data_IF_217140068482
#
_entry.id   IF_217140068482
#
_cell.length_a   1.000
_cell.length_b   1.000
_cell.length_c   1.000
_cell.angle_alpha   90.00
_cell.angle_beta   90.00
_cell.angle_gamma   90.00
#
_symmetry.space_group_name_H-M   'P 1'
#
loop_
_entity.id
_entity.type
_entity.pdbx_description
1 polymer ?
#
# COMPACT_ATOMS: atom_id res chain seq x y z
N UNK A 1 -16.71 19.52 3.97
CA UNK A 1 -15.35 18.73 4.37
C UNK A 1 -15.21 18.29 2.91
N UNK A 2 -13.29 18.44 2.71
CA UNK A 2 -12.88 18.38 1.45
C UNK A 2 -12.62 16.87 1.60
N UNK A 3 -13.02 16.05 0.38
CA UNK A 3 -12.93 14.37 0.47
C UNK A 3 -11.85 14.11 0.12
N UNK A 4 -10.73 14.52 0.29
CA UNK A 4 -9.45 14.61 -0.39
C UNK A 4 -8.66 14.43 0.72
N UNK A 5 -8.98 14.97 2.05
CA UNK A 5 -8.17 14.46 3.42
C UNK A 5 -9.46 13.50 4.55
N UNK A 6 -8.39 13.20 5.31
CA UNK A 6 -8.53 12.39 6.41
C UNK A 6 -9.50 13.21 7.50
N UNK A 7 -10.39 12.96 8.61
CA UNK A 7 -10.81 13.39 9.48
C UNK A 7 -10.26 14.76 9.93
N UNK A 8 -8.76 14.00 10.90
CA UNK A 8 -7.42 14.52 11.40
C UNK A 8 -6.81 15.87 10.63
N UNK A 9 -6.64 15.65 9.51
CA UNK A 9 -6.30 16.72 8.14
C UNK A 9 -7.09 17.95 8.38
N UNK A 10 -8.68 17.69 8.61
CA UNK A 10 -9.42 19.00 8.00
C UNK A 10 -8.42 20.21 8.42
N UNK A 11 -8.10 20.33 9.16
CA UNK A 11 -7.69 21.61 10.18
C UNK A 11 -6.49 22.28 8.92
N UNK A 12 -5.74 21.46 7.76
CA UNK A 12 -4.86 21.71 6.97
C UNK A 12 -5.83 22.06 5.67
N UNK A 13 -6.34 21.44 5.55
CA UNK A 13 -7.20 21.64 3.97
C UNK A 13 -8.04 22.83 4.44
N UNK A 14 -8.19 23.57 5.49
CA UNK A 14 -8.72 25.07 5.98
C UNK A 14 -7.81 26.21 5.32
N UNK A 15 -6.43 25.69 5.87
CA UNK A 15 -5.31 26.47 5.30
C UNK A 15 -5.16 26.78 4.14
N UNK A 16 -4.94 25.80 3.42
CA UNK A 16 -4.69 25.28 2.10
C UNK A 16 -5.93 25.76 1.09
N UNK A 17 -7.31 25.42 1.61
CA UNK A 17 -8.16 26.16 1.06
C UNK A 17 -8.04 27.87 0.88
N UNK A 18 -7.20 28.52 2.21
CA UNK A 18 -7.15 30.01 2.24
C UNK A 18 -5.89 30.61 1.26
N UNK A 19 -4.65 29.92 1.49
CA UNK A 19 -3.69 30.24 0.40
C UNK A 19 -4.16 29.48 -0.67
N UNK A 20 -4.95 28.81 -1.11
CA UNK A 20 -5.19 28.48 -2.99
C UNK A 20 -6.24 30.36 -3.09
N UNK A 21 -7.32 30.29 -2.11
CA UNK A 21 -8.62 31.70 -2.57
C UNK A 21 -7.46 32.91 -2.60
N UNK A 22 -6.28 33.47 -1.66
CA UNK A 22 -5.36 34.20 -1.75
C UNK A 22 -4.75 34.31 -2.99
N UNK A 23 -4.03 32.97 -3.81
CA UNK A 23 -3.63 32.80 -5.20
C UNK A 23 -4.32 33.48 -6.18
N UNK A 24 -5.83 33.49 -5.79
CA UNK A 24 -6.87 34.02 -6.98
C UNK A 24 -7.22 35.03 -6.67
N UNK A 25 -7.18 35.90 -5.83
CA UNK A 25 -7.38 37.46 -5.82
C UNK A 25 -6.53 38.36 -6.12
N UNK A 26 -5.30 37.81 -6.20
CA UNK A 26 -4.05 38.63 -6.06
C UNK A 26 -4.04 39.75 -7.12
N UNK A 27 -4.82 40.61 -7.49
CA UNK A 27 -4.31 41.67 -8.60
C UNK A 27 -4.21 43.22 -7.98
N UNK A 28 -4.91 43.37 -6.86
CA UNK A 28 -4.55 44.51 -6.36
C UNK A 28 -3.50 44.90 -5.74
N UNK A 29 -2.90 43.91 -4.82
CA UNK A 29 -2.07 44.62 -3.43
C UNK A 29 -0.85 43.07 -3.36
N UNK A 30 -0.13 43.12 -4.65
CA UNK A 30 0.73 41.81 -4.65
C UNK A 30 1.81 41.81 -3.55
N UNK A 31 2.24 42.54 -2.64
CA UNK A 31 3.27 42.37 -1.14
C UNK A 31 2.27 42.00 -0.41
N UNK A 32 1.35 42.54 0.03
CA UNK A 32 1.03 41.82 1.07
C UNK A 32 0.25 40.92 1.20
N UNK A 33 -0.17 40.53 0.12
CA UNK A 33 -1.26 39.12 -0.33
C UNK A 33 0.22 37.93 -0.02
N UNK A 34 1.35 38.25 -0.54
CA UNK A 34 2.74 37.33 -0.49
C UNK A 34 3.09 36.98 0.47
N UNK A 35 3.13 38.01 1.64
CA UNK A 35 3.54 37.73 3.11
C UNK A 35 2.83 37.34 4.14
N UNK A 36 1.00 37.36 3.75
CA UNK A 36 -0.10 36.55 4.03
C UNK A 36 0.08 34.91 3.76
N UNK A 37 0.46 34.62 2.73
CA UNK A 37 0.68 33.63 2.06
C UNK A 37 1.52 32.69 2.66
N UNK A 38 2.86 33.18 2.81
CA UNK A 38 4.13 33.20 3.53
C UNK A 38 3.79 32.57 5.13
N UNK A 39 2.92 33.74 5.71
CA UNK A 39 2.51 33.29 6.85
C UNK A 39 1.92 32.07 7.39
N UNK A 40 0.32 31.90 6.37
CA UNK A 40 -0.14 30.77 6.21
C UNK A 40 0.73 29.29 5.93
N UNK A 41 2.09 29.16 5.38
CA UNK A 41 2.65 27.84 4.94
C UNK A 41 3.40 27.91 5.87
N UNK A 42 3.81 28.91 6.73
CA UNK A 42 4.60 28.29 7.86
C UNK A 42 3.93 27.62 8.95
N UNK A 43 2.12 28.36 9.12
CA UNK A 43 1.40 27.84 9.97
C UNK A 43 1.11 26.43 9.94
N UNK A 44 0.74 26.11 8.12
CA UNK A 44 0.53 24.67 7.75
C UNK A 44 1.50 24.09 8.17
N UNK A 45 2.31 24.40 8.22
CA UNK A 45 4.18 23.74 8.23
C UNK A 45 3.98 23.23 9.57
N UNK A 46 4.16 24.34 10.45
CA UNK A 46 3.62 23.97 12.05
C UNK A 46 2.44 23.37 12.42
N UNK A 47 1.54 23.67 12.18
CA UNK A 47 0.14 22.05 12.03
C UNK A 47 0.13 20.76 11.84
N UNK A 48 0.76 20.55 10.44
CA UNK A 48 0.94 19.15 9.53
C UNK A 48 1.86 18.54 10.73
N UNK A 49 3.39 19.34 11.02
CA UNK A 49 4.26 18.74 12.41
C UNK A 49 3.48 18.43 13.53
N UNK A 50 2.85 19.20 14.20
CA UNK A 50 2.03 18.73 15.18
C UNK A 50 0.74 17.89 15.28
N UNK A 51 -0.02 17.84 14.19
CA UNK A 51 -0.46 16.71 13.83
C UNK A 51 0.16 15.11 13.71
N UNK A 52 0.89 14.93 12.82
CA UNK A 52 1.54 14.04 12.21
C UNK A 52 2.55 13.07 13.07
N UNK A 53 3.36 14.27 14.50
CA UNK A 53 4.13 14.09 15.16
C UNK A 53 3.08 13.31 16.53
N UNK A 54 1.74 12.94 16.07
CA UNK A 54 1.11 12.57 17.79
C UNK A 54 0.04 11.56 16.89
N UNK A 55 -0.15 11.13 15.65
CA UNK A 55 -1.11 10.27 15.24
C UNK A 55 -1.34 9.16 15.91
N UNK A 56 -2.34 8.89 16.27
CA UNK A 56 -2.93 7.16 17.02
C UNK A 56 -2.72 5.93 15.90
N UNK A 57 -2.13 5.07 16.23
CA UNK A 57 -2.60 3.58 15.27
C UNK A 57 -3.06 3.68 14.68
N UNK A 58 -4.81 3.97 15.06
CA UNK A 58 -5.83 4.13 14.07
C UNK A 58 -5.74 5.18 12.71
N UNK A 59 -5.31 6.54 13.31
CA UNK A 59 -4.85 7.58 12.02
C UNK A 59 -4.13 6.92 11.58
N UNK A 60 -2.32 6.07 11.83
CA UNK A 60 -2.08 5.74 11.22
C UNK A 60 -2.50 4.45 10.01
N UNK A 61 -3.09 3.48 10.64
CA UNK A 61 -3.82 2.71 9.42
C UNK A 61 -5.29 3.25 8.47
N UNK A 62 -5.78 4.26 8.83
CA UNK A 62 -6.33 4.98 7.99
C UNK A 62 -5.20 5.52 6.51
N UNK A 63 -3.86 6.18 7.45
CA UNK A 63 -3.00 7.09 6.32
C UNK A 63 -2.53 6.04 4.96
N UNK A 64 -2.11 4.91 5.83
CA UNK A 64 -1.97 3.72 5.31
C UNK A 64 -2.65 3.44 4.31
N UNK A 65 -4.15 3.62 3.98
CA UNK A 65 -5.27 3.42 3.01
C UNK A 65 -5.41 4.69 2.21
N UNK A 66 -4.92 5.60 2.52
CA UNK A 66 -5.32 7.41 1.85
C UNK A 66 -5.13 6.98 0.10
N UNK A 67 -6.32 7.29 -0.29
CA UNK A 67 -6.72 7.07 -1.70
C UNK A 67 -5.67 8.01 -2.25
N UNK A 68 -4.91 9.03 -1.97
CA UNK A 68 -4.11 9.74 -2.70
C UNK A 68 -2.37 9.08 -2.59
N UNK A 69 -2.12 8.18 -1.46
CA UNK A 69 -1.43 7.72 -1.83
C UNK A 69 -0.62 6.66 -2.79
N UNK A 70 0.90 7.08 -3.24
CA UNK A 70 0.97 6.63 -4.32
C UNK A 70 1.13 4.69 -4.36
N UNK A 71 0.16 4.32 -5.42
CA UNK A 71 -0.03 2.71 -6.05
C UNK A 71 1.76 2.48 -6.72
N UNK A 72 1.65 0.89 -6.96
CA UNK A 72 2.64 0.08 -7.55
C UNK A 72 3.02 0.87 -8.68
N UNK A 73 1.88 1.28 -9.75
CA UNK A 73 2.15 2.23 -10.67
C UNK A 73 3.02 3.45 -10.82
N UNK A 74 2.64 4.09 -9.87
CA UNK A 74 3.18 5.32 -9.62
C UNK A 74 5.00 5.58 -9.08
N UNK A 75 5.06 4.77 -8.77
CA UNK A 75 6.65 4.38 -8.57
C UNK A 75 7.22 2.96 -9.56
N UNK A 76 5.91 2.85 -10.49
CA UNK A 76 6.93 2.03 -11.09
C UNK A 76 7.32 3.44 -12.66
N UNK A 77 6.54 4.16 -12.68
CA UNK A 77 6.32 5.37 -13.46
C UNK A 77 7.61 6.75 -13.24
N UNK A 78 7.85 6.58 -12.01
CA UNK A 78 8.54 7.92 -11.53
C UNK A 78 9.96 7.47 -11.00
N UNK A 79 10.43 5.91 -10.81
CA UNK A 79 11.77 5.53 -10.53
C UNK A 79 12.20 4.26 -11.51
N UNK A 80 11.38 3.90 -12.44
CA UNK A 80 11.82 2.75 -13.70
C UNK A 80 11.80 3.42 -15.00
N UNK A 81 13.00 3.01 -15.99
CA UNK A 81 12.79 3.03 -17.54
C UNK A 81 11.98 1.73 -17.63
N UNK A 82 11.71 2.05 -18.98
CA UNK A 82 11.46 0.71 -19.83
C UNK A 82 10.84 -0.30 -19.57
N UNK A 83 9.65 0.11 -18.71
CA UNK A 83 8.69 -0.87 -17.88
C UNK A 83 7.70 -1.94 -18.89
N UNK A 84 7.92 -3.09 -19.00
CA UNK A 84 7.24 -3.99 -19.82
C UNK A 84 6.20 -5.51 -18.73
N UNK A 85 4.85 -4.64 -18.74
CA UNK A 85 4.17 -5.66 -17.91
C UNK A 85 3.83 -7.00 -18.61
N UNK A 86 4.02 -7.97 -17.98
CA UNK A 86 3.71 -9.53 -18.35
C UNK A 86 2.17 -9.75 -17.96
N UNK A 87 1.44 -9.86 -18.47
CA UNK A 87 -0.03 -10.45 -17.86
C UNK A 87 0.07 -11.95 -18.13
N UNK A 88 -0.67 -12.33 -17.04
CA UNK A 88 -1.38 -13.71 -17.08
C UNK A 88 -0.62 -14.94 -16.25
N UNK A 89 -1.62 -15.87 -15.39
CA UNK A 89 -0.31 -16.79 -14.91
C UNK A 89 0.00 -18.55 -15.97
N UNK A 90 -0.20 -17.98 -16.59
CA UNK A 90 -0.05 -19.22 -17.69
C UNK A 90 -1.18 -20.82 -17.52
N UNK A 91 -1.96 -20.31 -16.11
CA UNK A 91 -2.72 -21.32 -15.97
C UNK A 91 -4.50 -21.31 -16.18
N UNK A 92 -4.45 -19.78 -16.06
CA UNK A 92 -6.20 -19.81 -15.84
C UNK A 92 -6.79 -18.11 -15.93
N UNK A 93 -5.98 -17.23 -15.58
CA UNK A 93 -6.42 -15.93 -16.61
C UNK A 93 -5.28 -14.75 -15.84
N UNK A 94 -5.45 -12.96 -16.08
CA UNK A 94 -4.84 -12.64 -15.63
C UNK A 94 -5.69 -11.93 -14.48
N UNK A 95 -4.95 -11.25 -13.16
CA UNK A 95 -5.15 -10.62 -12.17
C UNK A 95 -4.67 -9.53 -12.09
N UNK A 96 -5.67 -7.93 -12.43
CA UNK A 96 -5.79 -6.75 -12.30
C UNK A 96 -4.78 -6.12 -11.05
N UNK A 97 -4.89 -7.39 -10.36
CA UNK A 97 -4.87 -6.64 -8.33
C UNK A 97 -2.78 -6.68 -8.51
N UNK A 98 -2.39 -7.74 -9.33
CA UNK A 98 -0.98 -7.37 -9.27
C UNK A 98 -0.66 -6.89 -10.48
N UNK A 99 -0.09 -6.11 -10.67
CA UNK A 99 0.96 -5.87 -12.12
C UNK A 99 2.34 -6.05 -11.95
N UNK A 100 2.96 -6.45 -12.86
CA UNK A 100 4.46 -7.07 -12.75
C UNK A 100 5.38 -7.15 -14.17
N UNK A 101 6.42 -7.15 -14.13
CA UNK A 101 6.96 -6.74 -15.33
C UNK A 101 8.77 -6.58 -14.99
N UNK A 102 9.41 -6.54 -16.63
CA UNK A 102 10.29 -6.23 -16.56
C UNK A 102 10.81 -5.01 -16.27
N UNK A 103 11.51 -4.07 -16.10
CA UNK A 103 12.21 -2.87 -16.16
C UNK A 103 13.41 -2.17 -15.73
N UNK A 104 13.75 -0.81 -15.93
CA UNK A 104 15.18 -0.97 -15.58
C UNK A 104 15.13 0.27 -14.58
N UNK A 105 16.12 -0.21 -13.58
CA UNK A 105 16.25 0.95 -12.14
C UNK A 105 17.75 1.51 -12.61
N UNK A 106 18.12 2.49 -12.38
CA UNK A 106 19.36 3.28 -12.47
C UNK A 106 20.43 2.61 -13.67
N UNK A 107 19.92 2.20 -14.78
CA UNK A 107 20.07 1.28 -15.91
C UNK A 107 19.85 0.15 -15.90
N UNK A 108 19.92 -0.84 -14.64
CA UNK A 108 20.23 -2.15 -14.47
C UNK A 108 18.99 -3.08 -14.55
N UNK A 109 18.86 -4.02 -15.28
CA UNK A 109 17.23 -4.93 -15.44
C UNK A 109 16.69 -5.35 -13.70
N UNK A 110 15.80 -5.07 -14.00
CA UNK A 110 14.59 -5.52 -12.13
C UNK A 110 13.59 -6.28 -12.71
N UNK A 111 13.03 -7.42 -12.25
CA UNK A 111 12.13 -7.56 -12.03
C UNK A 111 11.09 -6.92 -10.97
N UNK A 112 9.79 -6.33 -11.37
CA UNK A 112 9.16 -5.10 -10.63
C UNK A 112 8.00 -6.03 -10.28
N UNK A 113 7.53 -6.46 -9.66
CA UNK A 113 5.94 -7.00 -9.14
C UNK A 113 5.30 -6.20 -7.90
N UNK A 114 3.49 -6.05 -8.19
CA UNK A 114 3.71 -4.84 -6.58
C UNK A 114 2.08 -5.11 -6.85
N UNK A 115 0.94 -5.07 -6.28
CA UNK A 115 -0.69 -4.64 -5.85
C UNK A 115 -1.06 -3.25 -6.60
N UNK A 116 -1.66 -3.20 -7.03
CA UNK A 116 -2.11 -2.57 -7.49
C UNK A 116 -3.70 -2.60 -7.09
N UNK A 117 -3.87 -0.89 -6.69
CA UNK A 117 -5.43 -0.65 -6.39
C UNK A 117 -5.83 0.46 -7.54
N UNK A 118 -7.08 0.41 -7.67
CA UNK A 118 -8.03 1.80 -8.59
C UNK A 118 -7.68 3.05 -8.07
N UNK A 119 -7.71 3.91 -9.11
CA UNK A 119 -7.99 5.48 -8.32
C UNK A 119 -9.69 5.81 -8.33
N UNK A 120 -10.42 4.65 -9.39
CA UNK A 120 -11.77 5.59 -9.52
C UNK A 120 -12.52 4.21 -9.16
N UNK A 121 -13.79 4.11 -9.10
CA UNK A 121 -14.41 2.91 -8.73
C UNK A 121 -14.78 1.57 -9.56
N UNK A 122 -14.18 2.15 -10.90
CA UNK A 122 -14.29 1.28 -12.18
C UNK A 122 -12.90 0.12 -12.06
N UNK A 123 -11.95 1.33 -11.96
CA UNK A 123 -10.83 0.77 -11.70
C UNK A 123 -10.16 -0.20 -10.37
N UNK A 124 -10.96 0.00 -9.45
CA UNK A 124 -11.15 -0.06 -7.71
C UNK A 124 -11.62 -1.65 -8.10
N UNK A 125 -13.54 -1.69 -8.72
CA UNK A 125 -13.58 -3.03 -8.89
C UNK A 125 -13.18 -4.08 -10.02
N UNK A 126 -12.54 -3.35 -11.25
CA UNK A 126 -11.63 -4.52 -12.26
C UNK A 126 -10.29 -4.84 -11.27
N UNK A 127 -9.67 -4.52 -9.93
CA UNK A 127 -8.29 -4.52 -9.10
C UNK A 127 -8.65 -4.89 -8.28
N UNK A 128 -10.19 -5.58 -7.83
CA UNK A 128 -10.73 -5.90 -6.77
C UNK A 128 -10.04 -5.44 -5.10
N UNK A 129 -10.30 -4.45 -5.08
CA UNK A 129 -9.34 -3.18 -4.40
C UNK A 129 -8.22 -3.46 -3.62
N UNK A 130 -7.23 -3.79 -5.04
CA UNK A 130 -6.25 -4.12 -4.17
C UNK A 130 -5.85 -6.13 -3.41
N UNK A 131 -6.78 -6.50 -3.94
CA UNK A 131 -7.18 -7.86 -3.45
C UNK A 131 -6.91 -8.95 -4.47
N UNK A 132 -5.38 -9.36 -4.28
CA UNK A 132 -5.25 -10.20 -5.15
C UNK A 132 -6.00 -11.64 -5.34
N UNK A 133 -6.53 -12.13 -6.11
CA UNK A 133 -6.64 -13.98 -6.40
C UNK A 133 -5.86 -14.50 -7.00
N UNK A 134 -5.94 -15.97 -6.85
CA UNK A 134 -4.89 -16.90 -7.01
C UNK A 134 -4.07 -16.80 -8.16
N UNK A 135 -4.43 -16.64 -9.20
CA UNK A 135 -4.18 -15.75 -10.50
C UNK A 135 -3.12 -14.88 -10.28
N UNK A 136 -3.02 -13.79 -9.69
CA UNK A 136 -2.63 -13.00 -9.54
C UNK A 136 -0.94 -13.53 -8.62
N UNK A 137 -1.39 -14.30 -7.64
CA UNK A 137 -0.38 -15.15 -7.09
C UNK A 137 0.85 -16.24 -8.17
N UNK A 138 0.37 -16.84 -8.74
CA UNK A 138 0.64 -17.46 -9.73
C UNK A 138 1.55 -16.78 -10.59
N UNK A 139 0.88 -15.57 -11.25
CA UNK A 139 1.52 -14.73 -11.88
C UNK A 139 2.22 -13.82 -11.30
N UNK A 140 2.50 -13.71 -10.38
CA UNK A 140 3.60 -13.43 -9.47
C UNK A 140 4.95 -14.10 -9.58
N UNK A 141 4.39 -15.35 -8.52
CA UNK A 141 5.62 -16.43 -9.01
C UNK A 141 6.35 -16.62 -10.75
N UNK A 142 5.53 -16.96 -11.45
CA UNK A 142 6.21 -16.94 -12.61
C UNK A 142 7.18 -16.04 -12.81
N UNK A 143 6.28 -14.94 -12.51
CA UNK A 143 7.25 -13.48 -13.25
C UNK A 143 8.47 -13.67 -12.24
N UNK A 144 8.70 -14.25 -11.03
CA UNK A 144 9.76 -14.59 -9.73
C UNK A 144 10.84 -15.64 -10.65
N UNK A 145 9.94 -16.62 -11.04
CA UNK A 145 10.96 -17.52 -11.43
C UNK A 145 11.81 -17.16 -12.51
N UNK A 146 11.23 -16.16 -13.78
CA UNK A 146 11.60 -15.38 -14.61
C UNK A 146 12.77 -15.14 -14.00
N UNK A 147 12.91 -13.95 -13.51
CA UNK A 147 13.58 -13.04 -12.42
C UNK A 147 14.69 -14.21 -12.33
N UNK A 148 14.66 -15.01 -12.00
CA UNK A 148 15.92 -16.29 -11.55
C UNK A 148 16.67 -16.51 -12.81
N UNK A 149 15.52 -17.07 -13.71
CA UNK A 149 16.23 -17.53 -14.82
C UNK A 149 17.19 -16.35 -15.61
N UNK A 150 16.79 -14.88 -15.97
CA UNK A 150 17.73 -14.27 -16.01
C UNK A 150 18.23 -13.13 -15.38
N UNK A 151 18.64 -13.99 -14.45
CA UNK A 151 19.38 -12.80 -13.50
C UNK A 151 19.35 -11.78 -12.57
N UNK A 152 18.07 -11.69 -12.66
CA UNK A 152 17.73 -9.65 -12.58
C UNK A 152 17.29 -9.95 -11.11
N UNK A 153 17.09 -9.00 -9.84
CA UNK A 153 16.79 -8.71 -8.91
C UNK A 153 15.59 -8.52 -9.00
N UNK A 154 14.52 -8.82 -8.11
CA UNK A 154 13.29 -8.73 -7.74
C UNK A 154 12.92 -7.61 -6.48
N UNK A 155 12.32 -6.76 -7.19
CA UNK A 155 11.77 -5.65 -6.38
C UNK A 155 9.91 -5.82 -6.04
N UNK A 156 9.44 -6.11 -4.84
CA UNK A 156 8.26 -6.05 -4.76
C UNK A 156 7.82 -4.71 -3.81
N UNK A 157 6.37 -4.18 -4.69
CA UNK A 157 5.82 -3.40 -3.68
C UNK A 157 4.14 -3.78 -3.01
N UNK A 158 4.08 -3.65 -1.58
CA UNK A 158 2.85 -4.05 -1.06
C UNK A 158 2.14 -3.23 -0.50
N UNK A 159 0.96 -3.12 -1.09
CA UNK A 159 0.00 -2.93 -1.18
C UNK A 159 -1.64 -3.00 -1.13
N UNK A 160 -1.72 -3.69 0.21
CA UNK A 160 -2.93 -4.92 -0.35
C UNK A 160 -3.76 -4.71 1.01
N UNK A 161 -5.47 -4.64 1.48
CA UNK A 161 -6.12 -5.64 2.77
C UNK A 161 -5.92 -6.81 2.83
N UNK A 162 -5.36 -7.56 1.93
CA UNK A 162 -5.15 -9.26 2.17
C UNK A 162 -5.80 -9.84 0.58
N UNK A 163 -5.72 -11.27 0.44
CA UNK A 163 -6.01 -12.13 -0.54
C UNK A 163 -7.10 -11.81 -0.88
N UNK A 164 -8.19 -12.20 -1.99
CA UNK A 164 -9.20 -12.29 -1.99
C UNK A 164 -9.74 -13.05 -1.41
N UNK A 165 -11.11 -12.91 -0.69
CA UNK A 165 -11.77 -13.58 -0.16
C UNK A 165 -13.26 -14.60 -0.55
N UNK A 166 -13.58 -14.39 -1.67
CA UNK A 166 -14.54 -14.91 -2.44
C UNK A 166 -14.25 -16.28 -2.44
N UNK A 167 -15.24 -16.90 -3.11
CA UNK A 167 -15.38 -18.77 -3.12
C UNK A 167 -14.83 -18.90 -4.82
N UNK A 168 -14.33 -18.20 -5.79
CA UNK A 168 -13.61 -18.84 -6.52
C UNK A 168 -12.23 -18.38 -6.16
N UNK A 169 -11.75 -17.72 -5.46
CA UNK A 169 -10.76 -17.83 -5.21
C UNK A 169 -9.95 -19.19 -4.32
N UNK A 170 -11.28 -19.71 -3.31
CA UNK A 170 -11.09 -21.45 -2.84
C UNK A 170 -10.85 -22.10 -3.45
N UNK A 171 -11.79 -21.92 -4.52
CA UNK A 171 -11.85 -23.18 -5.49
C UNK A 171 -10.91 -23.17 -6.36
N UNK A 172 -10.12 -22.22 -6.85
CA UNK A 172 -8.76 -22.68 -7.04
C UNK A 172 -7.54 -21.97 -6.94
N UNK A 173 -7.02 -22.58 -5.54
CA UNK A 173 -6.09 -22.74 -4.84
C UNK A 173 -5.56 -21.25 -4.11
N UNK A 174 -6.46 -20.82 -3.79
CA UNK A 174 -5.88 -19.53 -2.70
C UNK A 174 -4.84 -19.54 -2.12
N UNK A 175 -5.11 -20.69 -1.03
CA UNK A 175 -3.87 -20.97 0.26
C UNK A 175 -2.50 -21.13 -0.25
N UNK A 176 -3.05 -22.52 -1.58
CA UNK A 176 -2.07 -23.31 -2.07
C UNK A 176 -1.18 -22.24 -3.28
N UNK A 177 -1.41 -21.06 -3.78
CA UNK A 177 -0.85 -19.74 -4.77
C UNK A 177 0.04 -19.28 -3.98
N UNK A 178 -0.38 -18.71 -2.81
CA UNK A 178 -0.06 -17.86 -1.43
C UNK A 178 1.35 -19.20 -1.24
N UNK A 179 1.08 -20.07 -0.28
CA UNK A 179 2.02 -20.77 0.21
C UNK A 179 3.66 -21.45 -1.24
N UNK A 180 2.95 -21.37 -2.25
CA UNK A 180 3.86 -21.69 -2.75
C UNK A 180 4.82 -20.01 -3.68
N UNK A 181 4.04 -18.79 -3.57
CA UNK A 181 5.03 -17.78 -3.24
C UNK A 181 5.90 -18.27 -1.99
N UNK A 182 5.77 -17.81 -1.25
CA UNK A 182 6.41 -18.27 0.05
C UNK A 182 7.68 -19.60 -0.45
N UNK A 183 7.44 -20.55 -0.23
CA UNK A 183 8.16 -21.23 -0.66
C UNK A 183 9.12 -20.99 -1.90
N UNK A 184 8.78 -20.07 -2.79
CA UNK A 184 9.62 -19.92 -3.99
C UNK A 184 10.67 -18.88 -3.32
N UNK A 185 10.11 -18.07 -3.48
CA UNK A 185 11.05 -16.70 -2.67
C UNK A 185 11.64 -16.37 -1.49
N UNK A 186 11.86 -17.83 -0.62
CA UNK A 186 12.87 -18.21 0.57
C UNK A 186 13.79 -18.86 -0.05
N UNK A 187 14.32 -19.50 -1.28
CA UNK A 187 14.73 -20.11 -2.58
C UNK A 187 15.46 -19.51 -3.74
N UNK A 188 14.87 -18.34 -3.86
CA UNK A 188 15.38 -17.68 -5.18
C UNK A 188 16.78 -17.59 -5.07
N UNK A 189 17.92 -17.71 -6.08
CA UNK A 189 18.82 -17.24 -6.07
C UNK A 189 19.37 -15.72 -6.54
N UNK A 190 18.56 -14.67 -6.35
CA UNK A 190 18.76 -13.37 -6.87
C UNK A 190 17.84 -12.26 -5.62
N UNK A 191 18.35 -10.98 -5.58
CA UNK A 191 18.05 -10.59 -4.67
C UNK A 191 16.53 -10.55 -4.56
N UNK A 192 16.38 -10.31 -3.47
CA UNK A 192 14.79 -9.56 -3.12
C UNK A 192 14.66 -8.77 -2.07
N UNK A 193 13.99 -7.74 -2.68
CA UNK A 193 13.78 -6.36 -2.10
C UNK A 193 12.08 -6.03 -1.99
N UNK A 194 11.25 -6.31 -0.63
CA UNK A 194 10.21 -6.18 -0.44
C UNK A 194 10.07 -4.57 0.42
N UNK A 195 9.04 -3.98 -0.26
CA UNK A 195 8.85 -2.66 -0.07
C UNK A 195 7.33 -2.57 0.23
N UNK A 196 6.77 -2.38 1.75
CA UNK A 196 5.07 -1.87 2.16
C UNK A 196 5.32 -0.28 1.97
N UNK A 197 4.18 -0.21 0.84
CA UNK A 197 4.16 1.21 0.11
C UNK A 197 2.60 1.74 0.47
N UNK A 198 2.05 1.11 1.78
CA UNK A 198 0.74 1.19 2.03
C UNK A 198 0.25 0.13 3.04
N UNK A 199 -1.09 -0.27 2.98
CA UNK A 199 -1.25 -1.22 3.83
C UNK A 199 -0.54 -2.86 3.48
N UNK A 200 -0.35 -2.78 4.30
CA UNK A 200 0.55 -5.49 4.13
C UNK A 200 -0.40 -5.43 4.98
N UNK A 201 -1.64 -6.50 4.29
CA UNK A 201 -2.79 -7.06 5.28
C UNK A 201 -2.45 -8.83 4.88
N UNK A 202 -2.26 -9.69 6.34
CA UNK A 202 -2.27 -10.93 5.98
C UNK A 202 -1.30 -11.46 4.85
N UNK A 203 -1.94 -13.00 4.70
CA UNK A 203 -1.33 -13.55 3.56
C UNK A 203 -1.42 -13.13 1.91
N UNK A 204 -1.96 -12.09 1.54
CA UNK A 204 -1.90 -11.45 0.93
C UNK A 204 -0.70 -10.45 0.59
N UNK A 205 -0.32 -9.84 1.42
CA UNK A 205 1.01 -8.87 1.97
C UNK A 205 2.16 -10.14 1.65
N UNK A 206 1.84 -10.95 2.72
CA UNK A 206 3.51 -12.42 2.87
C UNK A 206 3.94 -13.08 1.79
N UNK A 207 2.19 -13.11 0.59
CA UNK A 207 3.09 -13.52 -0.63
C UNK A 207 4.07 -12.99 -1.46
N UNK A 208 4.24 -11.77 -1.38
CA UNK A 208 4.98 -10.61 -1.52
C UNK A 208 6.16 -10.22 -0.90
N UNK A 209 6.24 -10.57 0.56
CA UNK A 209 6.74 -10.03 1.47
C UNK A 209 8.29 -10.67 1.79
N UNK A 210 8.35 -12.22 1.58
CA UNK A 210 9.32 -12.58 1.85
C UNK A 210 10.79 -11.83 0.92
N UNK A 211 11.78 -12.01 1.47
CA UNK A 211 12.76 -10.77 0.88
C UNK A 211 14.08 -10.74 1.51
N UNK A 212 15.08 -10.89 0.74
CA UNK A 212 16.74 -10.30 1.62
C UNK A 212 16.05 -8.92 2.99
N UNK A 213 15.61 -7.99 2.32
CA UNK A 213 15.68 -6.33 2.91
C UNK A 213 14.54 -6.33 2.84
N UNK A 214 13.22 -6.31 3.73
CA UNK A 214 12.18 -5.65 3.96
C UNK A 214 12.44 -4.22 4.47
N UNK A 215 11.55 -3.21 4.02
CA UNK A 215 11.44 -1.71 3.73
C UNK A 215 9.79 -1.63 4.04
N UNK A 216 9.53 -0.68 5.14
CA UNK A 216 8.45 0.03 5.29
C UNK A 216 8.58 1.45 4.73
N UNK A 217 7.82 1.87 4.28
CA UNK A 217 7.38 3.73 4.44
C UNK A 217 7.16 3.95 5.48
N UNK A 218 7.33 5.57 5.71
CA UNK A 218 6.28 5.99 7.05
C UNK A 218 5.38 5.73 6.80
N UNK A 219 4.66 5.64 7.86
CA UNK A 219 2.85 5.42 7.88
C UNK A 219 2.16 4.49 7.12
N UNK A 220 3.08 3.10 6.71
CA UNK A 220 2.72 2.21 6.32
C UNK A 220 2.15 1.37 7.38
N UNK A 221 1.38 -0.11 7.16
CA UNK A 221 1.00 -0.80 8.05
C UNK A 221 1.70 -2.06 7.46
N UNK A 222 1.40 -3.40 8.17
CA UNK A 222 2.06 -4.20 7.78
C UNK A 222 1.51 -5.29 8.92
N UNK A 223 0.17 -6.07 9.16
CA UNK A 223 -0.64 -7.02 10.07
C UNK A 223 -1.10 -8.14 9.45
N UNK A 224 -0.97 -8.86 10.49
CA UNK A 224 -1.63 -10.57 9.82
C UNK A 224 -3.41 -10.32 9.90
N UNK A 225 -4.27 -8.79 10.45
CA UNK A 225 -5.34 -9.10 10.14
C UNK A 225 -5.93 -7.30 10.18
N UNK A 226 -6.65 -7.10 9.75
CA UNK A 226 -7.39 -5.56 9.64
C UNK A 226 -7.81 -5.03 10.87
N UNK A 227 -7.68 -3.95 11.57
CA UNK A 227 -8.61 -3.92 12.80
C UNK A 227 -9.48 -4.08 12.94
N UNK A 228 -10.55 -3.77 11.93
CA UNK A 228 -12.21 -4.07 11.41
C UNK A 228 -12.00 -5.59 12.02
N UNK A 229 -11.31 -6.46 11.17
CA UNK A 229 -11.56 -7.91 11.65
C UNK A 229 -10.80 -8.78 12.86
N UNK A 230 -10.13 -7.79 12.99
CA UNK A 230 -10.04 -8.18 14.79
C UNK A 230 -11.14 -7.55 15.63
N UNK A 231 -11.14 -6.55 15.72
CA UNK A 231 -12.66 -6.32 16.50
C UNK A 231 -13.58 -6.91 15.96
N UNK A 232 -14.31 -7.69 15.07
CA UNK A 232 -15.27 -8.67 14.72
C UNK A 232 -14.77 -9.88 15.23
N UNK A 233 -13.86 -10.22 15.49
CA UNK A 233 -13.53 -11.56 16.00
C UNK A 233 -13.58 -11.45 17.85
N UNK A 234 -12.82 -10.55 18.18
CA UNK A 234 -12.46 -10.54 19.44
C UNK A 234 -13.68 -9.61 20.52
N UNK A 235 -14.48 -8.81 19.96
CA UNK A 235 -15.30 -8.25 20.36
C UNK A 235 -16.99 -8.62 19.98
N UNK A 236 -17.13 -9.30 18.63
CA UNK A 236 -18.09 -9.55 17.89
C UNK A 236 -18.69 -8.49 17.68
N UNK A 237 -18.20 -6.79 17.55
CA UNK A 237 -18.70 -5.99 17.23
C UNK A 237 -17.52 -5.38 15.93
N UNK A 238 -18.41 -3.93 15.26
CA UNK A 238 -17.36 -3.42 14.37
C UNK A 238 -16.80 -1.99 14.92
N UNK A 239 -16.95 -1.83 16.23
CA UNK A 239 -16.85 -0.55 17.03
C UNK A 239 -15.06 -0.57 16.88
N UNK A 240 -14.83 0.20 16.19
CA UNK A 240 -13.33 0.40 16.02
C UNK A 240 -12.57 0.92 16.87
N UNK A 241 -12.76 2.18 17.77
CA UNK A 241 -12.90 2.78 19.05
C UNK A 241 -12.37 1.80 20.18
N UNK A 242 -11.84 0.46 20.34
CA UNK A 242 -12.04 -0.68 21.09
C UNK A 242 -10.97 -1.65 20.96
N UNK A 243 -10.67 -1.75 19.10
CA UNK A 243 -9.73 -2.41 18.13
C UNK A 243 -8.43 -1.91 18.59
N UNK A 244 -7.79 -3.02 18.98
CA UNK A 244 -6.43 -2.75 18.99
C UNK A 244 -5.46 -2.53 17.97
N UNK A 245 -4.74 -1.61 18.26
CA UNK A 245 -3.75 -0.89 16.85
C UNK A 245 -3.16 -2.37 16.30
N UNK A 246 -2.37 -2.24 15.09
CA UNK A 246 -1.59 -3.31 14.65
C UNK A 246 -0.49 -2.92 15.60
N UNK A 247 0.08 -2.38 15.79
CA UNK A 247 1.16 -1.68 17.02
C UNK A 247 0.84 -2.66 18.08
N UNK A 248 -0.19 -3.03 18.64
CA UNK A 248 -0.84 -3.19 19.88
C UNK A 248 -1.52 -4.79 19.64
N UNK A 249 -1.61 -5.65 18.62
CA UNK A 249 -1.56 -6.48 18.13
C UNK A 249 0.25 -7.61 18.39
N UNK A 250 1.09 -6.76 18.32
CA UNK A 250 2.18 -7.40 18.01
C UNK A 250 2.81 -7.14 20.00
N UNK A 251 2.17 -6.65 20.80
CA UNK A 251 2.28 -6.52 21.95
C UNK A 251 1.37 -7.36 23.16
N UNK A 252 0.27 -8.42 22.16
CA UNK A 252 -0.46 -8.90 23.33
C UNK A 252 0.10 -9.60 23.80
N UNK A 253 0.42 -9.50 25.30
CA UNK A 253 1.21 -11.16 25.76
C UNK A 253 0.01 -11.87 26.00
N UNK A 254 0.71 -12.86 25.33
CA UNK A 254 0.35 -14.55 25.44
C UNK A 254 0.01 -14.41 27.24
N UNK A 255 -1.30 -15.15 27.36
CA UNK A 255 -1.20 -14.82 29.15
C UNK A 255 -0.21 -16.20 29.06
N UNK A 256 0.66 -16.23 30.35
CA UNK A 256 1.22 -17.10 30.69
C UNK A 256 0.28 -18.07 30.89
N UNK A 257 0.63 -19.12 30.45
CA UNK A 257 0.02 -20.45 30.79
C UNK A 257 0.40 -20.77 32.12
N UNK A 258 -0.50 -20.90 32.98
CA UNK A 258 -0.64 -21.80 34.75
C UNK A 258 -0.52 -23.36 34.11
#
# INVERSE_FOLDING_TARGET
>A
MNPDYLDFEQPLAEIEAKIYELRYVGDADSVHIAEEIETLKKKLQKRTDAIFSKLSPWQISQLARHPARPYTQDYVDNLMSEFKELHGDRAFADDAAIIGGMARYEGRPVMVIGHQKGRDVKERVRRNYGMPRPEGYRKALRLMRLAEQFNMPVITFIDTAGAYPGVGAEERGQSEAIAKNLQVMSSLNVPIIAIVVGEGGSGGALALGVADHVMMLEYSTYSVISPEGCATILWKSCLLYTSPSPRDATLSRMPSSA
#
